data_IF_289405701891
#
_entry.id   IF_289405701891
#
_cell.length_a   1.000
_cell.length_b   1.000
_cell.length_c   1.000
_cell.angle_alpha   90.00
_cell.angle_beta   90.00
_cell.angle_gamma   90.00
#
_symmetry.space_group_name_H-M   'P 1'
#
loop_
_entity.id
_entity.type
_entity.pdbx_description
1 polymer ?
#
# COMPACT_ATOMS: atom_id res chain seq x y z
N UNK A 1 -37.56 6.61 13.65
CA UNK A 1 -37.01 7.14 14.44
C UNK A 1 -36.00 8.43 14.01
N UNK A 2 -36.00 9.64 14.17
CA UNK A 2 -34.96 10.36 13.76
C UNK A 2 -33.96 10.14 14.38
N UNK A 3 -33.56 8.90 14.46
CA UNK A 3 -32.06 8.88 15.02
C UNK A 3 -30.86 8.20 14.05
N UNK A 4 -29.67 9.22 13.94
CA UNK A 4 -28.38 9.84 13.87
C UNK A 4 -27.58 8.97 14.57
N UNK A 5 -27.37 8.54 15.85
CA UNK A 5 -26.37 7.55 16.11
C UNK A 5 -26.78 6.60 16.46
N UNK A 6 -26.50 5.41 17.10
CA UNK A 6 -26.69 4.14 18.16
C UNK A 6 -25.47 3.46 18.62
N UNK A 7 -25.25 4.05 19.81
CA UNK A 7 -24.65 3.13 20.48
C UNK A 7 -24.77 1.96 20.71
N UNK A 8 -23.42 0.91 20.86
CA UNK A 8 -23.25 -0.77 20.57
C UNK A 8 -23.05 -1.20 21.78
N UNK A 9 -23.85 -1.57 22.92
CA UNK A 9 -23.25 -2.01 23.99
C UNK A 9 -23.07 -3.74 23.79
N UNK A 10 -22.23 -4.49 24.97
CA UNK A 10 -22.29 -5.70 25.16
C UNK A 10 -23.49 -6.03 26.01
N UNK A 11 -22.86 -7.11 26.62
CA UNK A 11 -24.01 -7.62 27.40
C UNK A 11 -24.39 -6.83 28.71
N UNK A 12 -23.16 -6.56 29.24
CA UNK A 12 -22.69 -6.02 30.51
C UNK A 12 -23.46 -4.20 29.71
N UNK A 13 -24.00 -3.94 29.35
CA UNK A 13 -24.49 -2.49 29.14
C UNK A 13 -23.15 -1.67 28.73
N UNK A 14 -22.02 -2.33 28.63
CA UNK A 14 -20.92 -1.47 28.38
C UNK A 14 -20.66 -1.33 26.49
N UNK A 15 -20.41 0.08 26.20
CA UNK A 15 -19.85 1.07 25.02
C UNK A 15 -18.47 0.22 24.62
N UNK A 16 -19.14 -0.42 23.19
CA UNK A 16 -18.14 -0.85 22.32
C UNK A 16 -17.87 -0.59 20.98
N UNK A 17 -19.00 0.03 20.33
CA UNK A 17 -19.18 1.02 19.10
C UNK A 17 -20.04 1.44 19.46
N UNK A 18 -20.27 2.10 17.87
CA UNK A 18 -21.40 3.35 17.69
C UNK A 18 -21.17 3.18 15.88
N UNK A 19 -22.65 2.76 15.71
CA UNK A 19 -23.27 2.74 14.12
C UNK A 19 -23.92 4.62 13.70
N UNK A 20 -23.44 5.07 12.74
CA UNK A 20 -24.04 6.49 12.73
C UNK A 20 -24.95 6.03 11.53
N UNK A 21 -26.00 6.81 10.77
CA UNK A 21 -26.48 7.07 9.45
C UNK A 21 -25.42 6.97 8.40
N UNK A 22 -24.31 8.08 8.78
CA UNK A 22 -23.08 8.45 7.42
C UNK A 22 -22.63 6.52 7.07
N UNK A 23 -21.95 6.03 8.37
CA UNK A 23 -21.62 4.93 8.00
C UNK A 23 -23.14 3.47 6.84
N UNK A 24 -23.87 3.97 7.11
CA UNK A 24 -25.17 3.41 6.72
C UNK A 24 -24.91 3.38 5.22
N UNK A 25 -25.20 4.68 5.10
CA UNK A 25 -24.84 5.91 3.70
C UNK A 25 -23.68 5.14 3.22
N UNK A 26 -22.20 5.52 3.52
CA UNK A 26 -21.10 4.85 2.67
C UNK A 26 -20.83 3.75 2.49
N UNK A 27 -21.91 2.90 3.44
CA UNK A 27 -22.32 1.19 2.92
C UNK A 27 -22.90 1.21 1.27
N UNK A 28 -23.55 1.82 1.23
CA UNK A 28 -24.46 1.63 0.03
C UNK A 28 -24.00 2.69 -0.83
N UNK A 29 -22.74 3.58 -1.13
CA UNK A 29 -22.21 4.39 -1.84
C UNK A 29 -21.02 3.97 -2.36
N UNK A 30 -20.69 2.62 -1.64
CA UNK A 30 -19.33 2.21 -1.22
C UNK A 30 -19.21 0.69 -1.53
N UNK A 31 -20.06 0.02 -1.96
CA UNK A 31 -20.17 -1.52 -1.81
C UNK A 31 -19.19 -2.32 -1.96
N UNK A 32 -18.15 -1.91 -2.84
CA UNK A 32 -16.84 -2.54 -3.58
C UNK A 32 -15.58 -2.27 -3.03
N UNK A 33 -15.90 -1.40 -1.25
CA UNK A 33 -14.73 -0.53 -0.61
C UNK A 33 -13.87 -2.23 0.15
N UNK A 34 -12.23 -2.57 -0.11
CA UNK A 34 -11.92 -3.57 0.71
C UNK A 34 -12.84 -3.35 2.11
N UNK A 35 -12.87 -4.93 3.10
CA UNK A 35 -13.19 -4.78 4.02
C UNK A 35 -13.14 -6.20 4.14
N UNK A 36 -12.43 -6.07 5.86
CA UNK A 36 -12.51 -7.28 6.55
C UNK A 36 -13.50 -8.09 6.69
N UNK A 37 -13.48 -9.07 7.63
CA UNK A 37 -14.80 -9.84 7.94
C UNK A 37 -15.80 -9.31 9.10
N UNK A 38 -15.36 -7.95 9.78
CA UNK A 38 -16.12 -7.31 10.51
C UNK A 38 -16.58 -5.97 10.23
N UNK A 39 -16.42 -5.86 8.64
CA UNK A 39 -17.00 -5.04 8.12
C UNK A 39 -16.25 -3.20 8.22
N UNK A 40 -14.69 -3.81 8.64
CA UNK A 40 -13.75 -2.62 8.57
C UNK A 40 -13.27 -2.61 7.44
N UNK A 41 -12.63 -1.15 7.04
CA UNK A 41 -11.85 -1.25 5.81
C UNK A 41 -10.12 -1.71 6.24
N UNK A 42 -9.69 -2.08 5.08
CA UNK A 42 -8.52 -2.85 5.36
C UNK A 42 -7.35 -1.92 5.08
N UNK A 43 -6.62 -1.80 5.96
CA UNK A 43 -5.83 -0.50 5.95
C UNK A 43 -4.19 -1.21 6.15
N UNK A 44 -3.51 -0.43 5.39
CA UNK A 44 -1.91 -0.65 5.12
C UNK A 44 -1.14 0.68 6.22
N UNK A 45 0.00 0.24 6.84
CA UNK A 45 0.96 1.13 7.09
C UNK A 45 2.51 1.37 6.66
N UNK A 46 2.75 2.22 6.57
CA UNK A 46 4.08 2.76 6.23
C UNK A 46 5.31 2.44 7.03
N UNK A 47 6.01 1.59 7.33
CA UNK A 47 7.44 1.56 7.42
C UNK A 47 8.75 1.87 7.01
N UNK A 48 10.07 2.47 7.29
CA UNK A 48 11.00 2.41 7.28
C UNK A 48 12.20 1.43 7.26
N UNK A 49 13.22 1.46 7.21
CA UNK A 49 14.41 0.23 7.67
C UNK A 49 15.14 0.56 8.73
N UNK A 50 15.57 -1.02 9.34
CA UNK A 50 16.38 -0.88 10.39
C UNK A 50 15.66 -1.12 11.49
N UNK A 51 16.04 -0.96 12.92
CA UNK A 51 15.67 -1.06 14.15
C UNK A 51 14.33 -0.92 14.79
N UNK A 52 14.55 0.81 14.04
CA UNK A 52 13.21 1.55 14.35
C UNK A 52 11.91 1.38 13.75
N UNK A 53 12.49 0.63 12.63
CA UNK A 53 11.10 -0.24 11.75
C UNK A 53 10.85 -1.31 11.95
N UNK A 54 11.25 -2.14 12.98
CA UNK A 54 10.89 -2.92 13.34
C UNK A 54 10.25 -3.08 14.65
N UNK A 55 10.78 -2.16 15.43
CA UNK A 55 9.67 -2.00 16.49
C UNK A 55 8.55 -1.08 16.76
N UNK A 56 8.30 -0.17 15.40
CA UNK A 56 7.46 0.02 14.68
C UNK A 56 6.25 -0.72 14.18
N UNK A 57 6.88 -1.93 13.20
CA UNK A 57 5.65 -2.81 12.78
C UNK A 57 5.66 -3.59 14.02
N UNK A 58 6.06 -3.81 15.01
CA UNK A 58 5.26 -4.46 16.21
C UNK A 58 4.38 -3.94 16.70
N UNK A 59 4.17 -2.64 16.74
CA UNK A 59 3.47 -1.73 17.42
C UNK A 59 1.82 -1.78 16.38
N UNK A 60 2.43 -1.94 14.68
CA UNK A 60 1.23 -1.73 13.63
C UNK A 60 0.75 -3.31 14.09
N UNK A 61 1.37 -3.92 14.07
CA UNK A 61 1.07 -5.51 14.14
C UNK A 61 -0.16 -5.91 15.32
N UNK A 62 -0.19 -5.44 16.56
CA UNK A 62 -0.40 -5.42 17.94
C UNK A 62 -1.23 -4.20 17.79
N UNK A 63 -1.55 -3.47 17.36
CA UNK A 63 -2.68 -2.17 16.86
C UNK A 63 -4.03 -3.13 15.43
N UNK A 64 -3.57 -4.02 14.89
CA UNK A 64 -4.05 -4.66 14.47
C UNK A 64 -4.19 -4.10 12.71
N UNK A 65 -3.05 -3.50 11.91
CA UNK A 65 -2.74 -3.68 10.53
C UNK A 65 -2.77 -4.47 9.83
N UNK A 66 -3.29 -4.36 8.67
CA UNK A 66 -3.93 -5.33 7.89
C UNK A 66 -2.16 -5.99 6.79
N UNK A 67 -1.93 -4.72 6.68
CA UNK A 67 -0.38 -5.36 5.32
C UNK A 67 0.45 -3.46 6.05
N UNK A 68 1.67 -4.23 6.25
CA UNK A 68 2.94 -3.37 6.12
C UNK A 68 3.30 -2.82 5.14
N UNK A 69 3.78 -1.95 4.82
CA UNK A 69 4.79 -1.56 3.87
C UNK A 69 5.85 -0.93 3.75
N UNK A 70 7.34 -1.67 3.48
CA UNK A 70 8.04 -0.79 3.29
C UNK A 70 8.58 0.21 2.23
N UNK A 71 8.30 1.32 2.71
CA UNK A 71 8.57 2.29 1.65
C UNK A 71 9.80 3.18 2.17
N UNK A 72 10.45 3.14 0.49
CA UNK A 72 11.79 3.61 0.07
C UNK A 72 12.24 4.42 -0.84
N UNK A 73 12.77 5.65 -0.95
CA UNK A 73 13.00 6.16 -2.05
C UNK A 73 13.89 4.91 -3.63
N UNK A 74 14.26 4.06 -2.67
CA UNK A 74 15.48 3.15 -3.55
C UNK A 74 15.26 1.55 -2.39
N UNK A 75 14.13 1.07 -3.18
CA UNK A 75 13.79 -0.86 -2.51
C UNK A 75 15.05 -1.94 -3.10
N UNK A 76 15.78 -1.20 -3.82
CA UNK A 76 16.57 -2.26 -4.28
C UNK A 76 17.54 -2.31 -3.39
N UNK A 77 17.93 -2.62 -1.85
CA UNK A 77 19.06 -2.09 -0.72
C UNK A 77 19.03 -2.92 -0.11
N UNK A 78 20.58 -3.47 0.64
CA UNK A 78 20.55 -4.75 1.15
C UNK A 78 19.89 -4.02 2.79
N UNK A 79 19.34 -2.94 3.19
CA UNK A 79 18.91 -2.65 4.58
C UNK A 79 17.26 -2.51 4.42
N UNK A 80 16.89 -2.38 2.74
CA UNK A 80 15.65 -2.83 2.68
C UNK A 80 15.51 -4.93 2.90
N UNK A 81 15.98 -5.12 2.26
CA UNK A 81 16.45 -6.47 1.90
C UNK A 81 16.54 -7.65 3.63
N UNK A 82 17.15 -7.16 4.44
CA UNK A 82 17.45 -7.37 5.62
C UNK A 82 16.33 -6.98 6.35
N UNK A 83 15.38 -5.62 6.69
CA UNK A 83 14.47 -5.48 7.14
C UNK A 83 13.09 -6.32 7.04
N UNK A 84 12.93 -6.64 5.52
CA UNK A 84 11.93 -7.51 5.05
C UNK A 84 12.28 -8.74 5.38
N UNK A 85 13.41 -9.68 5.67
CA UNK A 85 13.54 -10.49 6.13
C UNK A 85 13.29 -10.99 7.56
N UNK A 86 13.76 -9.66 8.20
CA UNK A 86 13.42 -9.80 9.66
C UNK A 86 11.82 -9.67 10.24
N UNK A 87 11.21 -9.19 9.26
CA UNK A 87 9.99 -8.68 9.35
C UNK A 87 8.84 -10.20 9.21
N UNK A 88 9.27 -10.79 7.84
CA UNK A 88 8.87 -12.09 7.67
C UNK A 88 9.15 -13.36 8.44
N UNK A 89 9.53 -13.09 9.02
CA UNK A 89 10.54 -14.35 10.17
C UNK A 89 10.02 -13.72 11.63
N UNK A 90 9.54 -12.41 12.27
CA UNK A 90 8.66 -12.63 13.16
C UNK A 90 7.11 -12.72 13.03
N UNK A 91 6.74 -11.92 11.75
CA UNK A 91 5.32 -11.26 11.59
C UNK A 91 4.42 -12.41 10.61
N UNK A 92 3.01 -12.74 10.87
CA UNK A 92 2.50 -13.14 9.48
C UNK A 92 1.66 -12.66 8.67
N UNK A 93 1.97 -11.19 9.07
CA UNK A 93 1.07 -10.58 8.14
C UNK A 93 1.98 -9.86 6.84
N UNK A 94 1.28 -9.42 5.71
CA UNK A 94 1.53 -9.89 4.26
C UNK A 94 2.74 -7.75 4.18
N UNK A 95 3.19 -8.30 3.09
CA UNK A 95 4.51 -6.92 3.29
C UNK A 95 4.44 -6.46 1.80
N UNK A 96 4.38 -5.71 1.68
CA UNK A 96 4.47 -4.61 0.24
C UNK A 96 5.58 -3.88 0.36
N UNK A 97 6.40 -4.03 -0.32
CA UNK A 97 7.74 -3.47 -0.43
C UNK A 97 8.47 -2.46 -1.37
N UNK A 98 8.73 -1.30 -1.46
CA UNK A 98 9.16 -0.81 -2.92
C UNK A 98 10.00 0.39 -1.71
N UNK A 99 10.23 1.20 -2.77
CA UNK A 99 9.86 1.36 -4.72
C UNK A 99 10.89 0.70 -5.47
N UNK A 100 10.87 0.13 -6.58
CA UNK A 100 11.67 -0.15 -7.22
C UNK A 100 11.36 0.11 -9.01
N UNK A 101 11.99 -0.05 -10.30
CA UNK A 101 11.93 0.32 -11.35
C UNK A 101 12.40 -0.94 -12.37
N UNK A 102 12.93 -2.31 -11.69
CA UNK A 102 13.56 -3.17 -12.69
C UNK A 102 13.19 -4.83 -12.40
N UNK A 103 12.92 -5.15 -13.42
CA UNK A 103 12.97 -6.57 -13.39
C UNK A 103 14.36 -7.61 -12.00
N UNK A 104 15.44 -7.19 -12.07
CA UNK A 104 16.29 -7.80 -11.14
C UNK A 104 15.91 -7.56 -9.52
N UNK A 105 15.33 -6.16 -9.70
CA UNK A 105 15.32 -6.14 -8.08
C UNK A 105 14.14 -6.23 -7.56
N UNK A 106 12.46 -6.63 -8.90
CA UNK A 106 11.37 -7.08 -8.55
C UNK A 106 11.82 -8.25 -8.10
N UNK A 107 12.39 -9.28 -8.55
CA UNK A 107 12.58 -10.56 -8.53
C UNK A 107 13.37 -10.81 -7.45
N UNK A 108 14.60 -10.08 -7.01
CA UNK A 108 14.87 -9.67 -5.78
C UNK A 108 14.04 -10.05 -4.32
N UNK A 109 13.42 -8.74 -4.43
CA UNK A 109 12.22 -8.16 -3.18
C UNK A 109 11.51 -9.93 -3.01
N UNK A 110 10.71 -10.36 -4.18
CA UNK A 110 10.06 -11.40 -3.99
C UNK A 110 10.47 -12.93 -3.68
N UNK A 111 11.91 -13.27 -3.75
CA UNK A 111 13.12 -14.10 -3.39
C UNK A 111 13.13 -14.35 -2.73
N UNK A 112 13.01 -12.66 -1.48
CA UNK A 112 13.81 -12.69 0.11
C UNK A 112 12.09 -12.40 0.70
N UNK A 113 10.87 -12.49 0.20
CA UNK A 113 9.69 -12.70 0.87
C UNK A 113 8.65 -11.36 0.79
N UNK A 114 8.58 -10.86 0.01
CA UNK A 114 7.60 -9.62 -0.73
C UNK A 114 6.97 -10.26 -1.23
N UNK A 115 5.34 -9.73 -0.43
CA UNK A 115 3.74 -10.34 -0.75
C UNK A 115 3.19 -9.74 -1.85
N UNK A 116 4.24 -8.23 -2.18
CA UNK A 116 3.48 -7.34 -3.27
C UNK A 116 5.02 -6.42 -2.95
N UNK A 117 5.34 -6.29 -4.49
CA UNK A 117 6.27 -4.95 -4.95
C UNK A 117 5.51 -3.93 -5.45
N UNK A 118 6.19 -2.46 -4.91
CA UNK A 118 5.58 -1.01 -5.28
C UNK A 118 6.77 -0.76 -6.58
N UNK A 119 6.44 -0.74 -7.50
CA UNK A 119 7.04 -0.13 -8.24
C UNK A 119 6.92 1.19 -8.78
N UNK A 120 7.56 2.19 -8.81
CA UNK A 120 7.81 3.40 -9.26
C UNK A 120 8.99 4.79 -8.82
N UNK A 121 9.71 4.38 -9.44
CA UNK A 121 11.29 5.42 -9.46
C UNK A 121 11.08 6.63 -9.56
N UNK A 122 10.38 7.77 -9.39
CA UNK A 122 10.34 9.37 -9.70
C UNK A 122 9.36 9.67 -10.12
N UNK A 123 8.15 9.26 -10.45
CA UNK A 123 6.83 9.31 -10.94
C UNK A 123 5.83 10.47 -10.31
N UNK A 124 6.18 10.39 -9.10
CA UNK A 124 5.36 10.92 -8.15
C UNK A 124 5.38 12.45 -8.30
N UNK A 125 4.13 13.04 -8.27
CA UNK A 125 3.58 14.54 -8.56
C UNK A 125 4.68 15.68 -7.57
N UNK A 126 4.79 15.21 -6.41
CA UNK A 126 5.52 15.83 -5.46
C UNK A 126 7.38 15.29 -5.27
N UNK A 127 7.33 14.36 -6.00
CA UNK A 127 8.62 13.91 -6.12
C UNK A 127 9.59 14.47 -6.78
N UNK A 128 10.98 14.90 -5.80
CA UNK A 128 12.09 15.32 -6.28
C UNK A 128 13.19 14.49 -6.64
N UNK A 129 13.01 13.81 -6.95
CA UNK A 129 14.76 12.69 -7.83
C UNK A 129 14.57 12.90 -8.81
N UNK A 130 13.82 12.94 -9.78
CA UNK A 130 14.15 13.28 -11.40
C UNK A 130 14.83 14.47 -11.58
N UNK A 131 14.35 15.48 -10.88
CA UNK A 131 14.91 16.86 -10.60
C UNK A 131 16.13 17.24 -10.13
N UNK A 132 16.01 16.64 -8.49
CA UNK A 132 17.66 16.97 -8.23
C UNK A 132 18.73 15.95 -8.69
N UNK A 133 18.51 14.58 -8.41
CA UNK A 133 19.22 13.66 -8.93
C UNK A 133 19.50 13.20 -10.09
N UNK A 134 18.42 13.39 -10.95
CA UNK A 134 18.57 13.35 -12.21
C UNK A 134 18.30 11.28 -12.82
N UNK A 135 17.30 10.71 -11.19
CA UNK A 135 17.27 9.52 -11.13
C UNK A 135 15.63 9.36 -11.33
N UNK A 136 15.22 8.72 -12.44
CA UNK A 136 13.87 8.19 -12.68
C UNK A 136 13.74 7.02 -13.95
N UNK A 137 13.12 5.96 -13.61
CA UNK A 137 12.71 5.30 -15.06
C UNK A 137 11.31 6.04 -15.07
N UNK A 138 10.79 5.73 -16.53
CA UNK A 138 9.18 5.94 -17.28
C UNK A 138 8.42 5.26 -16.69
N UNK A 139 7.48 5.35 -16.28
CA UNK A 139 6.34 4.48 -14.92
C UNK A 139 5.71 3.47 -15.46
N UNK A 140 4.96 3.36 -16.87
CA UNK A 140 4.87 3.09 -17.87
C UNK A 140 5.91 1.55 -18.31
N UNK A 141 7.04 1.66 -18.31
CA UNK A 141 8.04 0.66 -18.83
C UNK A 141 8.41 0.12 -17.59
N UNK A 142 8.54 0.55 -16.65
CA UNK A 142 9.25 -0.10 -14.96
C UNK A 142 7.74 -0.70 -14.58
N UNK A 143 6.34 -0.85 -15.02
CA UNK A 143 5.57 -1.42 -14.66
C UNK A 143 5.48 -2.63 -16.06
N UNK A 144 5.68 -2.55 -16.70
CA UNK A 144 5.94 -3.60 -17.54
C UNK A 144 6.88 -4.58 -17.18
N UNK A 145 7.95 -4.48 -17.38
CA UNK A 145 9.12 -4.71 -16.83
C UNK A 145 9.10 -5.57 -15.22
N UNK A 146 8.44 -4.57 -14.77
CA UNK A 146 8.41 -5.60 -13.03
C UNK A 146 7.88 -6.37 -13.47
N UNK A 147 6.01 -6.41 -13.68
CA UNK A 147 5.04 -6.96 -13.73
C UNK A 147 5.01 -8.55 -14.22
N UNK A 148 5.89 -8.74 -15.50
CA UNK A 148 6.61 -9.90 -16.17
C UNK A 148 7.12 -10.46 -15.16
N UNK A 149 8.19 -10.05 -14.35
CA UNK A 149 9.03 -10.92 -13.44
C UNK A 149 7.87 -11.35 -12.02
N UNK A 150 7.22 -10.23 -11.75
CA UNK A 150 6.41 -10.80 -10.88
C UNK A 150 5.85 -11.71 -11.11
N UNK A 151 4.55 -11.70 -12.45
CA UNK A 151 3.73 -12.44 -12.66
C UNK A 151 4.05 -13.77 -13.19
N UNK A 152 5.46 -14.54 -13.30
CA UNK A 152 6.06 -16.10 -13.61
C UNK A 152 6.13 -16.21 -11.61
N UNK A 153 6.05 -15.10 -10.79
CA UNK A 153 6.26 -15.73 -9.36
C UNK A 153 5.29 -15.57 -8.90
N UNK A 154 3.90 -15.36 -9.42
CA UNK A 154 2.62 -15.04 -8.92
C UNK A 154 2.52 -14.15 -8.04
N UNK A 155 3.04 -13.39 -7.87
CA UNK A 155 3.11 -11.98 -7.10
C UNK A 155 3.13 -10.76 -7.32
N UNK A 156 1.59 -10.24 -6.70
CA UNK A 156 1.32 -8.94 -7.11
C UNK A 156 2.23 -7.99 -7.32
N UNK A 157 2.22 -6.86 -8.38
CA UNK A 157 2.69 -5.40 -7.88
C UNK A 157 1.60 -4.38 -7.65
N UNK A 158 1.70 -2.99 -7.36
CA UNK A 158 1.51 -1.76 -7.13
C UNK A 158 2.43 -0.79 -8.41
N UNK A 159 1.63 -0.04 -9.07
CA UNK A 159 2.12 1.12 -9.60
C UNK A 159 1.72 1.93 -8.54
N UNK A 160 2.85 2.75 -8.46
CA UNK A 160 3.18 3.91 -7.47
C UNK A 160 3.51 4.85 -8.18
N UNK A 161 2.47 6.54 -8.43
CA UNK A 161 3.07 7.45 -8.65
C UNK A 161 3.14 7.42 -10.41
N UNK A 162 2.60 8.77 -10.49
CA UNK A 162 2.03 9.49 -11.96
C UNK A 162 0.70 8.94 -12.34
N UNK A 163 -0.25 9.19 -11.51
CA UNK A 163 -1.85 8.77 -11.22
C UNK A 163 -1.95 10.02 -11.87
N UNK A 164 -2.34 10.44 -12.80
CA UNK A 164 -3.21 12.04 -12.54
C UNK A 164 -4.44 12.39 -12.95
N UNK A 165 -5.06 11.24 -14.22
CA UNK A 165 -6.25 10.93 -14.55
C UNK A 165 -6.50 9.35 -14.47
N UNK A 166 -7.81 8.92 -14.48
CA UNK A 166 -8.54 7.58 -14.68
C UNK A 166 -7.65 6.95 -15.95
N UNK A 167 -7.83 7.47 -16.89
CA UNK A 167 -7.13 6.53 -17.69
C UNK A 167 -5.00 6.16 -17.62
N UNK A 168 -4.52 6.82 -16.56
CA UNK A 168 -3.35 6.61 -15.75
C UNK A 168 -4.03 5.09 -15.54
N UNK A 169 -4.77 5.19 -14.30
CA UNK A 169 -5.12 3.84 -13.77
C UNK A 169 -5.31 2.78 -14.99
N UNK A 170 -6.16 3.30 -15.81
CA UNK A 170 -6.22 1.70 -16.35
C UNK A 170 -4.96 1.13 -17.61
N UNK A 171 -3.69 1.72 -18.15
CA UNK A 171 -2.91 2.00 -18.38
C UNK A 171 -1.99 1.40 -17.78
N UNK A 172 -1.82 1.71 -16.12
CA UNK A 172 -1.05 0.47 -15.17
C UNK A 172 -1.50 -0.82 -15.46
N UNK A 173 -2.76 -0.98 -15.25
CA UNK A 173 -3.12 -2.26 -15.19
C UNK A 173 -3.30 -2.93 -16.45
N UNK A 174 -3.60 -2.38 -17.77
CA UNK A 174 -3.14 -3.04 -18.46
C UNK A 174 -1.41 -3.41 -19.09
N UNK A 175 -0.81 -2.51 -18.33
CA UNK A 175 0.64 -2.95 -18.59
C UNK A 175 0.92 -3.95 -16.88
N UNK A 176 0.08 -4.59 -16.91
CA UNK A 176 0.08 -5.26 -15.97
C UNK A 176 0.42 -5.10 -14.30
N UNK A 177 0.24 -4.29 -13.71
CA UNK A 177 0.29 -3.75 -12.33
C UNK A 177 -0.98 -4.23 -11.50
N UNK A 178 -1.27 -5.00 -10.53
CA UNK A 178 -2.49 -5.25 -10.22
C UNK A 178 -3.10 -4.65 -8.87
N UNK A 179 -3.17 -3.15 -8.45
CA UNK A 179 -3.52 -2.19 -8.37
C UNK A 179 -2.46 -0.94 -8.41
N UNK A 180 -2.74 0.11 -8.42
CA UNK A 180 -2.37 1.64 -8.47
C UNK A 180 -2.23 2.59 -6.79
N UNK A 181 -1.64 3.07 -6.65
CA UNK A 181 -1.23 3.97 -5.40
C UNK A 181 -1.54 5.27 -5.60
N UNK A 182 -2.47 5.85 -4.96
CA UNK A 182 -2.96 6.91 -5.68
C UNK A 182 -2.79 8.03 -4.19
N UNK A 183 -1.80 9.10 -4.57
CA UNK A 183 -1.52 10.24 -3.79
C UNK A 183 -2.31 11.44 -4.12
N UNK A 184 -1.77 12.84 -4.81
CA UNK A 184 -2.38 13.79 -5.34
C UNK A 184 -3.61 13.74 -5.90
N UNK A 185 -4.10 12.82 -6.33
CA UNK A 185 -5.34 12.80 -7.30
C UNK A 185 -6.63 12.80 -5.91
N UNK A 186 -6.09 11.96 -5.13
CA UNK A 186 -7.15 11.98 -3.77
C UNK A 186 -6.79 13.71 -2.88
N UNK A 187 -6.21 13.85 -2.82
CA UNK A 187 -5.39 14.78 -1.58
C UNK A 187 -5.71 16.61 -2.83
N UNK A 188 -6.28 16.36 -3.95
CA UNK A 188 -6.83 18.15 -4.00
C UNK A 188 -7.52 18.55 -3.83
N UNK A 189 -8.19 17.67 -2.97
CA UNK A 189 -9.69 18.53 -2.05
C UNK A 189 -9.20 19.00 -1.18
N UNK A 190 -7.96 19.05 -0.61
CA UNK A 190 -7.21 19.68 0.85
C UNK A 190 -6.64 20.30 0.10
N UNK A 191 -5.13 20.62 -0.54
CA UNK A 191 -4.29 21.19 -0.54
C UNK A 191 -4.24 22.36 -1.25
N UNK A 192 -5.10 23.24 -0.92
CA UNK A 192 -5.54 24.62 -1.61
C UNK A 192 -4.86 25.44 -0.08
#
# INVERSE_FOLDING_TARGET
HRIEKLLVVDDKGKCIGLITVKDIEKSQLHPNASKDQKGRLIVGAAIGVGEEAIHRAEQLVDAGVDVLVIDTAHGHSEKVISTLKEIKSKFSTDVIVGNVATNEATEELIDQGADCVKVGIGPGSICTTRVVAGIGVPQFSAILDCAETAAKKGVPIIADGGIKYSGDIAKALGAGASGVMIGSLMSLIHIS
#
